data_IF_056299107573
#
_entry.id   IF_056299107573
#
_cell.length_a   1.000
_cell.length_b   1.000
_cell.length_c   1.000
_cell.angle_alpha   90.00
_cell.angle_beta   90.00
_cell.angle_gamma   90.00
#
_symmetry.space_group_name_H-M   'P 1'
#
loop_
_entity.id
_entity.type
_entity.pdbx_description
1 polymer ?
#
# COMPACT_ATOMS: atom_id res chain seq x y z
N UNK A 1 23.87 -53.20 38.73
CA UNK A 1 24.64 -52.62 39.58
C UNK A 1 25.17 -51.54 38.58
N UNK A 2 24.42 -50.21 38.38
CA UNK A 2 24.83 -49.17 38.77
C UNK A 2 25.61 -48.47 37.67
N UNK A 3 25.01 -47.53 37.00
CA UNK A 3 25.55 -46.08 36.19
C UNK A 3 24.54 -45.55 35.53
N UNK A 4 22.74 -46.09 35.55
CA UNK A 4 22.10 -44.79 35.23
C UNK A 4 22.13 -43.49 36.09
N UNK A 5 22.60 -42.78 36.43
CA UNK A 5 22.66 -41.33 36.76
C UNK A 5 23.51 -40.20 36.80
N UNK A 6 23.17 -39.57 36.00
CA UNK A 6 24.25 -38.27 35.93
C UNK A 6 24.66 -37.42 34.85
N UNK A 7 24.33 -37.94 33.61
CA UNK A 7 24.40 -37.23 32.05
C UNK A 7 23.58 -36.37 31.28
N UNK A 8 22.34 -36.66 32.06
CA UNK A 8 21.02 -36.03 31.03
C UNK A 8 20.81 -35.04 31.54
N UNK A 9 22.17 -33.68 31.15
CA UNK A 9 21.44 -32.47 30.60
C UNK A 9 22.32 -31.50 30.04
N UNK A 10 23.10 -32.46 29.30
CA UNK A 10 24.20 -31.41 28.63
C UNK A 10 24.19 -31.24 27.27
N UNK A 11 23.20 -32.19 26.86
CA UNK A 11 22.99 -32.38 25.01
C UNK A 11 22.62 -30.53 24.79
N UNK A 12 22.20 -30.17 25.56
CA UNK A 12 21.13 -28.76 25.07
C UNK A 12 21.55 -27.55 24.53
N UNK A 13 23.26 -27.44 24.68
CA UNK A 13 24.15 -26.05 24.87
C UNK A 13 24.86 -25.94 23.91
N UNK A 14 24.93 -26.90 22.97
CA UNK A 14 26.23 -26.53 21.59
C UNK A 14 26.12 -26.52 19.85
N UNK A 15 24.05 -26.24 20.53
CA UNK A 15 23.79 -26.21 18.43
C UNK A 15 23.75 -24.63 18.40
N UNK A 16 24.00 -23.63 19.46
CA UNK A 16 23.87 -22.02 19.34
C UNK A 16 25.11 -21.32 19.50
N UNK A 17 26.30 -22.13 18.16
CA UNK A 17 27.37 -20.87 18.01
C UNK A 17 27.73 -20.78 16.96
N UNK A 18 26.75 -20.75 16.18
CA UNK A 18 27.49 -20.69 14.37
C UNK A 18 26.34 -19.78 13.47
N UNK A 19 25.38 -18.90 14.56
CA UNK A 19 25.14 -17.73 14.03
C UNK A 19 25.39 -16.41 14.17
N UNK A 20 27.14 -16.35 14.15
CA UNK A 20 26.94 -14.84 14.36
C UNK A 20 27.20 -14.44 13.15
N UNK A 21 25.73 -13.55 12.94
CA UNK A 21 26.13 -12.20 11.99
C UNK A 21 26.97 -11.05 11.88
N UNK A 22 28.43 -11.72 11.13
CA UNK A 22 29.07 -10.58 10.87
C UNK A 22 28.64 -9.17 11.65
N UNK A 23 29.23 -8.08 11.89
CA UNK A 23 29.35 -6.75 11.72
C UNK A 23 29.86 -5.98 10.82
N UNK A 24 29.29 -6.87 9.45
CA UNK A 24 29.69 -6.19 8.33
C UNK A 24 28.33 -4.65 8.31
N UNK A 25 28.56 -3.84 8.21
CA UNK A 25 27.86 -2.74 8.25
C UNK A 25 27.36 -2.27 6.69
N UNK A 26 27.09 -3.58 5.99
CA UNK A 26 26.39 -3.57 4.88
C UNK A 26 24.83 -4.15 5.31
N UNK A 27 24.07 -2.76 4.59
CA UNK A 27 22.95 -2.93 4.88
C UNK A 27 22.39 -4.61 4.21
N UNK A 28 21.47 -5.05 5.10
CA UNK A 28 21.27 -6.49 4.73
C UNK A 28 20.63 -6.60 3.48
N UNK A 29 21.11 -7.91 2.96
CA UNK A 29 20.59 -8.12 1.37
C UNK A 29 19.37 -8.31 1.26
N UNK A 30 18.25 -8.41 0.58
CA UNK A 30 17.14 -8.68 0.49
C UNK A 30 16.44 -10.13 1.46
N UNK A 31 17.35 -10.87 0.71
CA UNK A 31 17.72 -12.62 0.71
C UNK A 31 17.90 -12.54 2.20
N UNK A 32 18.82 -11.97 2.73
CA UNK A 32 18.89 -12.44 4.56
C UNK A 32 17.35 -11.80 4.95
N UNK A 33 17.17 -10.95 4.72
CA UNK A 33 15.54 -9.86 5.43
C UNK A 33 14.92 -11.19 5.47
N UNK A 34 14.71 -11.82 4.29
CA UNK A 34 13.48 -13.38 3.95
C UNK A 34 13.65 -14.34 4.80
N UNK A 35 14.98 -15.12 5.23
CA UNK A 35 15.29 -15.90 6.02
C UNK A 35 15.34 -15.51 7.31
N UNK A 36 15.16 -14.30 7.53
CA UNK A 36 14.93 -13.89 9.12
C UNK A 36 13.55 -13.93 9.34
N UNK A 37 13.12 -13.52 8.28
CA UNK A 37 11.37 -13.65 8.15
C UNK A 37 10.77 -14.94 8.57
N UNK A 38 11.20 -15.89 7.87
CA UNK A 38 10.98 -17.58 7.50
C UNK A 38 11.25 -17.75 8.64
N UNK A 39 12.09 -17.38 9.60
CA UNK A 39 12.54 -18.12 10.97
C UNK A 39 11.63 -17.30 11.71
N UNK A 40 10.87 -16.64 12.03
CA UNK A 40 9.97 -16.25 12.60
C UNK A 40 9.82 -14.72 13.20
N UNK A 41 11.30 -13.73 12.62
CA UNK A 41 11.54 -12.46 13.83
C UNK A 41 10.47 -11.88 13.06
N UNK A 42 10.58 -11.08 14.45
CA UNK A 42 9.68 -9.83 13.71
C UNK A 42 10.13 -8.11 12.94
N UNK A 43 9.84 -7.95 12.00
CA UNK A 43 9.98 -6.65 11.53
C UNK A 43 10.84 -5.76 11.53
N UNK A 44 10.34 -5.32 13.11
CA UNK A 44 11.09 -4.52 14.05
C UNK A 44 12.68 -5.45 14.42
N UNK A 45 12.48 -6.57 14.59
CA UNK A 45 13.79 -7.16 15.29
C UNK A 45 14.91 -7.05 14.03
N UNK A 46 14.37 -7.35 12.68
CA UNK A 46 15.10 -7.77 11.27
C UNK A 46 15.79 -6.15 11.29
N UNK A 47 15.07 -4.62 11.31
CA UNK A 47 14.82 -3.79 11.20
C UNK A 47 16.46 -3.25 11.91
N UNK A 48 16.47 -3.58 13.12
CA UNK A 48 17.26 -3.80 14.37
C UNK A 48 19.03 -4.27 13.58
N UNK A 49 18.33 -5.51 13.14
CA UNK A 49 19.89 -6.36 13.02
C UNK A 49 20.78 -5.88 11.83
N UNK A 50 19.43 -4.85 10.85
CA UNK A 50 20.36 -4.87 9.58
C UNK A 50 20.42 -3.30 9.50
N UNK A 51 20.50 -2.76 10.86
CA UNK A 51 20.43 -1.24 10.60
C UNK A 51 19.66 -0.46 9.52
N UNK A 52 18.42 -0.94 9.41
CA UNK A 52 17.35 -0.67 7.87
C UNK A 52 15.95 -0.14 8.29
N UNK A 53 15.69 0.94 8.06
CA UNK A 53 14.07 1.11 8.21
C UNK A 53 13.56 0.31 7.92
N UNK A 54 12.41 -0.18 9.21
CA UNK A 54 11.05 -0.98 9.40
C UNK A 54 10.31 -0.78 8.21
N UNK A 55 10.10 0.33 7.43
CA UNK A 55 9.52 0.56 5.94
C UNK A 55 10.01 -0.47 5.24
N UNK A 56 11.20 -0.40 4.53
CA UNK A 56 11.89 -0.99 3.83
C UNK A 56 11.90 -2.80 4.09
N UNK A 57 12.27 -3.35 5.02
CA UNK A 57 11.95 -4.94 5.62
C UNK A 57 10.49 -4.81 5.50
N UNK A 58 9.41 -4.18 5.60
CA UNK A 58 8.46 -5.03 5.31
C UNK A 58 7.83 -4.88 3.80
N UNK A 59 8.29 -4.31 2.96
CA UNK A 59 8.37 -3.93 1.60
C UNK A 59 9.05 -5.41 0.94
N UNK A 60 10.14 -5.74 1.46
CA UNK A 60 10.67 -6.72 1.39
C UNK A 60 10.05 -8.21 1.56
N UNK A 61 9.35 -8.22 2.45
CA UNK A 61 8.70 -9.58 2.84
C UNK A 61 7.05 -9.39 2.29
N UNK A 62 7.08 -8.35 2.30
CA UNK A 62 5.20 -8.23 1.46
C UNK A 62 5.82 -8.88 0.10
N UNK A 63 7.15 -8.34 -0.59
CA UNK A 63 7.21 -8.80 -2.05
C UNK A 63 7.75 -10.54 -2.26
N UNK A 64 7.99 -11.31 -1.00
CA UNK A 64 8.00 -12.26 -1.38
C UNK A 64 6.32 -12.94 -1.07
N UNK A 65 5.92 -12.72 -0.83
CA UNK A 65 4.66 -13.20 -0.26
C UNK A 65 3.94 -13.07 -1.26
N UNK A 66 4.04 -12.21 -2.43
CA UNK A 66 3.26 -11.83 -3.71
C UNK A 66 3.54 -12.17 -4.86
N UNK A 67 4.08 -13.59 -5.02
CA UNK A 67 4.13 -13.99 -6.31
C UNK A 67 3.16 -15.05 -6.85
N UNK A 68 1.66 -14.70 -6.32
CA UNK A 68 0.15 -14.90 -7.13
C UNK A 68 -0.44 -14.11 -7.06
N UNK A 69 -0.51 -12.90 -7.63
CA UNK A 69 -1.73 -12.50 -8.39
C UNK A 69 -2.29 -11.40 -6.71
N UNK A 70 -2.38 -10.98 -6.27
CA UNK A 70 -3.13 -10.25 -5.60
C UNK A 70 -2.62 -8.54 -4.95
N UNK A 71 -3.48 -7.60 -5.46
CA UNK A 71 -3.18 -5.99 -5.17
C UNK A 71 -3.18 -6.06 -3.61
N UNK A 72 -1.71 -5.34 -3.17
CA UNK A 72 -1.65 -5.18 -1.39
C UNK A 72 -0.74 -3.94 -2.16
N UNK A 73 -1.05 -3.00 -2.64
CA UNK A 73 -0.59 -1.93 -2.24
C UNK A 73 0.00 -1.15 -0.96
N UNK A 74 1.36 -1.93 -1.00
CA UNK A 74 1.87 -1.60 0.54
C UNK A 74 2.01 0.34 0.99
N UNK A 75 1.26 0.65 1.56
CA UNK A 75 1.13 1.78 2.54
C UNK A 75 2.43 2.39 2.20
N UNK A 76 2.92 3.53 1.51
CA UNK A 76 3.12 4.72 1.62
C UNK A 76 1.86 5.35 1.89
N UNK A 77 2.09 6.38 3.11
CA UNK A 77 1.06 7.33 3.48
C UNK A 77 0.77 8.13 1.71
N UNK A 78 0.28 7.70 0.93
CA UNK A 78 -0.14 8.32 -0.16
C UNK A 78 -0.18 9.77 0.35
N UNK A 79 0.21 10.73 0.10
CA UNK A 79 -0.92 11.81 0.19
C UNK A 79 -2.08 11.46 0.01
N UNK A 80 -2.86 11.96 0.82
CA UNK A 80 -4.22 11.49 1.21
C UNK A 80 -4.69 12.28 -0.42
N UNK A 81 -4.95 12.04 -1.93
CA UNK A 81 -5.34 11.96 -2.53
C UNK A 81 -7.13 12.42 -2.13
N UNK A 82 -7.35 13.47 -1.61
CA UNK A 82 -8.27 14.12 -0.84
C UNK A 82 -9.48 14.10 -2.28
N UNK A 83 -9.95 13.37 -2.33
CA UNK A 83 -11.34 12.67 -3.15
C UNK A 83 -12.11 14.09 -2.81
N UNK A 84 -12.56 14.51 -3.96
CA UNK A 84 -13.22 15.68 -4.43
C UNK A 84 -14.69 15.58 -3.44
N UNK A 85 -14.91 16.09 -2.70
CA UNK A 85 -16.28 16.14 -2.05
C UNK A 85 -17.55 16.76 -2.69
N UNK A 86 -18.88 16.59 -2.73
CA UNK A 86 -19.68 16.68 -3.49
C UNK A 86 -19.99 17.69 -3.44
N UNK A 87 -20.35 18.28 -4.80
CA UNK A 87 -20.69 19.67 -5.51
C UNK A 87 -19.27 20.21 -6.20
N UNK A 88 -17.86 19.45 -6.53
CA UNK A 88 -16.81 19.51 -6.67
C UNK A 88 -17.27 19.31 -8.36
N UNK A 89 -16.52 20.92 -8.47
CA UNK A 89 -16.55 20.52 -10.28
C UNK A 89 -15.23 19.52 -10.66
N UNK A 90 -15.60 18.63 -11.82
CA UNK A 90 -14.44 17.77 -12.38
C UNK A 90 -14.05 18.76 -13.57
N UNK A 91 -14.57 19.09 -14.64
CA UNK A 91 -13.93 20.02 -15.68
C UNK A 91 -15.23 21.41 -15.33
N UNK A 92 -14.67 21.95 -16.51
CA UNK A 92 -15.17 23.15 -16.71
C UNK A 92 -16.65 22.78 -17.74
N UNK A 93 -17.37 24.31 -17.92
CA UNK A 93 -18.48 23.91 -18.79
C UNK A 93 -18.69 23.60 -19.78
N UNK A 94 -18.75 22.24 -20.20
CA UNK A 94 -19.10 21.46 -21.97
C UNK A 94 -20.18 22.15 -22.43
N UNK A 95 -20.05 22.32 -23.88
CA UNK A 95 -20.97 22.81 -25.04
C UNK A 95 -21.05 21.81 -25.75
N UNK A 96 -20.58 20.30 -25.06
CA UNK A 96 -20.91 19.63 -26.35
C UNK A 96 -22.26 18.83 -26.00
N UNK A 97 -22.96 18.51 -27.20
CA UNK A 97 -23.70 17.71 -26.93
C UNK A 97 -24.86 18.28 -25.64
N UNK A 98 -26.27 17.55 -25.78
CA UNK A 98 -26.95 17.45 -24.58
C UNK A 98 -26.71 16.78 -23.71
N UNK A 99 -26.49 16.73 -22.21
CA UNK A 99 -26.46 15.79 -21.20
C UNK A 99 -27.82 16.23 -20.64
N UNK A 100 -28.70 14.88 -19.64
CA UNK A 100 -30.16 14.70 -19.41
C UNK A 100 -29.06 15.27 -17.79
N UNK A 101 -30.02 16.22 -16.77
CA UNK A 101 -29.73 16.71 -15.69
C UNK A 101 -29.91 15.82 -15.02
N UNK A 102 -28.87 15.53 -14.15
CA UNK A 102 -28.90 14.43 -12.70
C UNK A 102 -27.86 12.95 -13.73
N UNK A 103 -27.61 13.10 -15.00
CA UNK A 103 -27.10 12.13 -15.37
C UNK A 103 -25.52 11.27 -14.68
N UNK A 104 -25.58 9.84 -14.05
CA UNK A 104 -25.28 9.57 -13.12
C UNK A 104 -23.68 8.83 -13.88
N UNK A 105 -22.11 8.95 -13.65
CA UNK A 105 -21.29 8.41 -14.23
C UNK A 105 -20.31 8.47 -12.90
N UNK A 106 -19.53 7.05 -13.06
CA UNK A 106 -18.35 6.80 -12.35
C UNK A 106 -17.41 7.80 -12.28
N UNK A 107 -16.87 7.80 -11.23
CA UNK A 107 -15.79 9.20 -11.12
C UNK A 107 -15.24 8.89 -9.59
N UNK A 108 -14.07 8.28 -10.46
CA UNK A 108 -12.66 7.82 -9.12
C UNK A 108 -12.23 9.24 -8.22
N UNK A 109 -12.48 10.13 -8.64
CA UNK A 109 -12.01 11.56 -8.44
C UNK A 109 -12.98 11.97 -7.12
N UNK A 110 -14.21 11.35 -7.26
CA UNK A 110 -15.09 11.75 -6.35
C UNK A 110 -15.03 10.77 -4.94
N UNK A 111 -15.51 11.72 -4.06
CA UNK A 111 -15.51 10.30 -2.50
C UNK A 111 -16.81 9.49 -2.49
N UNK A 112 -18.06 10.10 -3.28
CA UNK A 112 -18.88 8.90 -4.00
C UNK A 112 -18.64 8.12 -4.57
N UNK A 113 -17.67 8.16 -5.69
CA UNK A 113 -17.06 7.97 -6.79
C UNK A 113 -18.06 7.42 -7.71
N UNK A 114 -18.78 8.57 -7.72
CA UNK A 114 -19.66 9.27 -8.84
C UNK A 114 -20.05 10.51 -9.35
N UNK A 115 -19.73 10.99 -10.57
CA UNK A 115 -20.58 12.26 -10.35
C UNK A 115 -21.78 12.46 -11.40
N UNK A 116 -22.22 13.82 -11.21
CA UNK A 116 -23.64 14.18 -11.92
C UNK A 116 -23.65 15.39 -12.93
N UNK A 117 -24.32 15.07 -13.98
CA UNK A 117 -24.48 16.49 -14.94
C UNK A 117 -25.31 17.38 -14.85
N UNK A 118 -24.61 18.54 -14.17
CA UNK A 118 -25.39 19.68 -13.50
C UNK A 118 -25.13 20.95 -15.02
N UNK A 119 -26.61 21.91 -14.86
CA UNK A 119 -26.53 22.49 -15.28
C UNK A 119 -25.24 23.96 -15.00
N UNK A 120 -24.70 24.67 -15.80
CA UNK A 120 -23.80 25.40 -15.72
C UNK A 120 -24.09 26.77 -16.15
N UNK A 121 -23.51 28.03 -15.34
CA UNK A 121 -23.94 29.17 -15.58
C UNK A 121 -22.97 29.52 -17.12
N UNK A 122 -23.68 29.99 -17.91
CA UNK A 122 -22.83 30.24 -19.14
C UNK A 122 -23.60 29.45 -20.28
N UNK A 123 -22.85 30.33 -21.50
CA UNK A 123 -23.30 30.72 -23.37
C UNK A 123 -22.65 29.32 -23.95
N UNK A 124 -23.35 28.92 -24.64
CA UNK A 124 -22.69 28.41 -25.82
C UNK A 124 -23.15 28.78 -27.49
N UNK A 125 -21.77 29.33 -28.04
CA UNK A 125 -21.93 29.38 -29.31
C UNK A 125 -22.10 28.52 -30.07
N UNK A 126 -22.33 28.29 -31.50
CA UNK A 126 -23.27 29.55 -31.96
C UNK A 126 -25.26 28.85 -31.79
N UNK A 127 -25.23 27.62 -31.38
CA UNK A 127 -26.64 26.83 -31.12
C UNK A 127 -26.73 26.71 -29.85
N UNK A 128 -26.71 27.92 -28.81
CA UNK A 128 -27.74 27.97 -27.97
C UNK A 128 -27.86 26.72 -26.62
N UNK A 129 -27.48 25.84 -26.64
CA UNK A 129 -27.49 24.71 -25.61
C UNK A 129 -26.83 25.00 -24.08
N UNK A 130 -27.86 25.12 -23.18
CA UNK A 130 -27.40 25.52 -22.08
C UNK A 130 -26.17 24.73 -21.64
N UNK A 131 -24.96 25.53 -21.57
CA UNK A 131 -23.80 24.46 -20.86
C UNK A 131 -23.85 23.86 -19.37
N UNK A 132 -23.73 22.57 -19.48
CA UNK A 132 -23.68 21.35 -18.48
C UNK A 132 -21.72 21.47 -18.17
N UNK A 133 -21.96 20.98 -17.20
CA UNK A 133 -20.73 20.26 -16.31
C UNK A 133 -20.62 19.09 -15.74
N UNK A 134 -20.31 18.12 -15.30
CA UNK A 134 -20.11 16.68 -14.50
C UNK A 134 -19.30 17.43 -12.86
N UNK A 135 -20.10 17.33 -11.61
CA UNK A 135 -19.64 17.40 -10.76
C UNK A 135 -19.82 16.15 -9.50
N UNK A 136 -19.21 16.29 -8.87
CA UNK A 136 -19.26 15.24 -7.69
C UNK A 136 -20.53 15.05 -7.17
N UNK A 137 -21.01 13.83 -6.80
CA UNK A 137 -22.13 13.52 -6.08
C UNK A 137 -22.36 12.99 -4.67
#
# INVERSE_FOLDING_TARGET
>A
MTLYRAVIPAIMLITLFSALPSPAHAACSDKKILAMSDEGKSVKAIAKACNMPTAKVRAVVDSDDGNEDATASAAAPAPLIKKLPSGAGLASCDCQGTVPYGDKAPELRCQSGVSIATPCAGYCPPRGVAPWRRVCS
#
